data_IF_898961954585
#
_entry.id   IF_898961954585
#
_cell.length_a   1.000
_cell.length_b   1.000
_cell.length_c   1.000
_cell.angle_alpha   90.00
_cell.angle_beta   90.00
_cell.angle_gamma   90.00
#
_symmetry.space_group_name_H-M   'P 1'
#
loop_
_entity.id
_entity.type
_entity.pdbx_description
1 polymer ?
#
# COMPACT_ATOMS: atom_id res chain seq x y z
N UNK A 1 -21.11 -7.88 -14.42
CA UNK A 1 -20.66 -6.21 -14.44
C UNK A 1 -19.07 -5.95 -14.93
N UNK A 2 -19.24 -5.16 -16.79
CA UNK A 2 -18.55 -5.58 -17.91
C UNK A 2 -17.46 -4.45 -16.78
N UNK A 3 -16.23 -4.71 -17.26
CA UNK A 3 -15.00 -3.64 -17.27
C UNK A 3 -15.39 -2.42 -18.09
N UNK A 4 -15.22 -1.22 -17.37
CA UNK A 4 -15.73 0.30 -17.97
C UNK A 4 -14.36 0.08 -18.89
N UNK A 5 -13.88 -0.65 -20.07
CA UNK A 5 -12.30 -0.39 -20.37
C UNK A 5 -12.80 0.19 -21.89
N UNK A 6 -11.49 0.68 -22.40
CA UNK A 6 -11.73 0.75 -23.98
C UNK A 6 -10.82 -0.05 -24.43
N UNK A 7 -10.84 -0.14 -25.65
CA UNK A 7 -10.70 -1.05 -26.93
C UNK A 7 -9.81 -1.65 -26.63
N UNK A 8 -8.27 -0.49 -26.43
CA UNK A 8 -6.87 -0.94 -26.35
C UNK A 8 -6.63 -2.00 -24.56
N UNK A 9 -6.88 -1.59 -23.74
CA UNK A 9 -7.00 -1.86 -22.93
C UNK A 9 -7.79 -3.01 -22.53
N UNK A 10 -8.58 -3.33 -23.20
CA UNK A 10 -9.55 -5.21 -23.53
C UNK A 10 -8.29 -5.67 -24.33
N UNK A 11 -7.93 -5.11 -25.28
CA UNK A 11 -6.78 -5.77 -26.15
C UNK A 11 -5.51 -6.43 -25.73
N UNK A 12 -5.03 -5.35 -25.07
CA UNK A 12 -4.00 -5.28 -23.62
C UNK A 12 -4.22 -6.51 -22.63
N UNK A 13 -5.65 -6.62 -22.27
CA UNK A 13 -5.73 -7.49 -20.72
C UNK A 13 -5.79 -8.94 -21.17
N UNK A 14 -6.76 -9.22 -22.65
CA UNK A 14 -6.84 -10.22 -23.56
C UNK A 14 -5.25 -10.92 -23.71
N UNK A 15 -4.38 -10.11 -24.40
CA UNK A 15 -3.15 -10.36 -24.69
C UNK A 15 -1.78 -11.07 -23.32
N UNK A 16 -2.54 -10.24 -22.14
CA UNK A 16 -1.67 -10.87 -20.86
C UNK A 16 -2.03 -11.89 -20.42
N UNK A 17 -3.57 -12.61 -19.90
CA UNK A 17 -3.89 -13.04 -19.96
C UNK A 17 -3.64 -14.63 -20.70
N UNK A 18 -3.55 -14.15 -22.11
CA UNK A 18 -3.20 -15.52 -22.86
C UNK A 18 -2.07 -15.52 -23.22
N UNK A 19 -0.98 -15.05 -22.46
CA UNK A 19 0.66 -14.76 -22.19
C UNK A 19 0.56 -15.57 -21.08
N UNK A 20 -0.08 -15.24 -20.08
CA UNK A 20 -0.46 -16.03 -18.59
C UNK A 20 -0.78 -17.32 -18.65
N UNK A 21 -1.41 -17.96 -19.99
CA UNK A 21 -1.94 -18.72 -20.09
C UNK A 21 -3.09 -19.51 -18.75
N UNK A 22 -3.97 -18.29 -18.42
CA UNK A 22 -4.95 -17.72 -17.77
C UNK A 22 -6.35 -18.85 -17.52
N UNK A 23 -6.38 -18.90 -19.15
CA UNK A 23 -7.63 -19.39 -19.34
C UNK A 23 -8.79 -18.47 -19.67
N UNK A 24 -9.93 -19.02 -20.06
CA UNK A 24 -11.00 -18.32 -20.26
C UNK A 24 -11.92 -17.86 -18.77
N UNK A 25 -12.10 -16.18 -19.40
CA UNK A 25 -12.14 -15.69 -18.25
C UNK A 25 -13.97 -16.38 -18.05
N UNK A 26 -14.41 -16.64 -16.53
CA UNK A 26 -15.54 -17.26 -16.05
C UNK A 26 -16.60 -15.94 -15.44
N UNK A 27 -15.38 -14.41 -14.59
CA UNK A 27 -15.82 -13.91 -13.54
C UNK A 27 -15.30 -12.58 -13.85
N UNK A 28 -15.58 -11.75 -13.72
CA UNK A 28 -15.21 -10.31 -13.17
C UNK A 28 -15.86 -9.54 -12.09
N UNK A 29 -15.13 -8.75 -11.13
CA UNK A 29 -15.53 -8.40 -10.08
C UNK A 29 -15.11 -7.31 -9.93
N UNK A 30 -15.48 -6.15 -9.76
CA UNK A 30 -15.07 -5.34 -8.70
C UNK A 30 -14.95 -5.44 -7.69
N UNK A 31 -14.02 -5.00 -6.84
CA UNK A 31 -13.39 -4.87 -5.40
C UNK A 31 -13.98 -3.59 -4.68
N UNK A 32 -14.68 -3.75 -3.53
CA UNK A 32 -14.81 -2.43 -3.17
C UNK A 32 -13.69 -1.72 -2.15
N UNK A 33 -12.91 -1.19 -2.68
CA UNK A 33 -11.78 -0.28 -1.92
C UNK A 33 -11.81 0.65 -1.28
N UNK A 34 -11.62 1.47 -0.30
CA UNK A 34 -11.85 2.79 0.87
C UNK A 34 -10.66 3.72 0.43
N UNK A 35 -10.91 4.45 -0.23
CA UNK A 35 -10.34 5.60 -0.18
C UNK A 35 -9.29 5.52 -0.89
N UNK A 36 -9.17 4.67 -2.15
CA UNK A 36 -8.48 4.75 -2.93
C UNK A 36 -8.77 5.56 -4.83
N UNK A 37 -8.10 6.20 -5.34
CA UNK A 37 -8.57 6.53 -6.24
C UNK A 37 -8.27 5.88 -7.74
N UNK A 38 -7.36 4.21 -7.30
CA UNK A 38 -7.37 3.31 -8.25
C UNK A 38 -8.55 2.23 -8.05
N UNK A 39 -8.61 1.47 -9.50
CA UNK A 39 -10.22 0.90 -9.32
C UNK A 39 -9.12 -0.87 -9.80
N UNK A 40 -9.85 -2.16 -8.51
CA UNK A 40 -9.23 -3.11 -8.69
C UNK A 40 -10.54 -4.49 -8.46
N UNK A 41 -10.30 -5.07 -9.95
CA UNK A 41 -10.97 -6.02 -10.45
C UNK A 41 -10.03 -7.40 -10.17
N UNK A 42 -11.34 -8.20 -9.60
CA UNK A 42 -10.32 -9.69 -9.41
C UNK A 42 -11.20 -10.44 -11.02
N UNK A 43 -10.52 -10.88 -11.47
CA UNK A 43 -10.60 -11.75 -12.77
C UNK A 43 -10.95 -13.45 -12.28
N UNK A 44 -11.52 -14.03 -12.40
CA UNK A 44 -11.65 -15.33 -12.59
C UNK A 44 -11.66 -16.75 -13.61
N UNK A 45 -10.95 -17.59 -13.88
CA UNK A 45 -10.99 -18.44 -14.80
C UNK A 45 -12.13 -19.17 -14.48
N UNK A 46 -12.80 -19.99 -15.64
CA UNK A 46 -13.42 -21.60 -15.53
C UNK A 46 -12.52 -22.54 -14.74
N UNK A 47 -11.26 -22.56 -14.56
CA UNK A 47 -10.27 -23.19 -13.59
C UNK A 47 -10.10 -22.76 -12.22
N UNK A 48 -11.06 -21.56 -12.07
CA UNK A 48 -10.73 -21.26 -10.67
C UNK A 48 -9.57 -20.31 -9.84
N UNK A 49 -8.82 -20.13 -11.21
CA UNK A 49 -7.40 -19.46 -10.61
C UNK A 49 -8.05 -17.75 -10.83
N UNK A 50 -7.40 -16.87 -9.95
CA UNK A 50 -7.77 -15.67 -10.18
C UNK A 50 -6.55 -14.68 -10.09
N UNK A 51 -6.99 -13.65 -10.64
CA UNK A 51 -6.11 -12.42 -10.30
C UNK A 51 -6.58 -11.08 -10.33
N UNK A 52 -5.79 -9.83 -9.60
CA UNK A 52 -6.21 -8.85 -9.21
C UNK A 52 -5.87 -7.68 -11.20
N UNK A 53 -7.03 -6.96 -11.08
CA UNK A 53 -6.56 -5.89 -12.12
C UNK A 53 -6.47 -5.01 -11.19
N UNK A 54 -5.21 -4.15 -11.39
CA UNK A 54 -5.41 -2.88 -11.12
C UNK A 54 -5.62 -2.04 -12.16
N UNK A 55 -6.33 -1.05 -11.85
CA UNK A 55 -6.55 0.11 -12.73
C UNK A 55 -6.11 1.03 -12.42
N UNK A 56 -5.22 2.38 -12.86
CA UNK A 56 -5.03 3.44 -12.00
C UNK A 56 -5.53 4.60 -13.37
N UNK A 57 -6.00 5.40 -12.95
CA UNK A 57 -6.37 6.94 -13.65
C UNK A 57 -5.50 7.50 -14.63
N UNK A 58 -5.43 7.74 -15.49
CA UNK A 58 -4.63 8.77 -16.24
C UNK A 58 -4.07 10.10 -15.46
N UNK A 59 -3.06 10.51 -15.28
CA UNK A 59 -2.09 11.56 -14.62
C UNK A 59 -1.83 10.89 -13.26
N UNK A 60 -1.74 9.89 -12.48
CA UNK A 60 -0.96 9.04 -11.74
C UNK A 60 -0.21 7.97 -12.70
N UNK A 61 0.69 8.45 -13.22
CA UNK A 61 1.99 7.80 -14.04
C UNK A 61 2.76 7.52 -12.82
N UNK A 62 3.04 7.97 -12.11
CA UNK A 62 3.94 8.05 -10.88
C UNK A 62 3.82 6.43 -9.71
N UNK A 63 2.50 6.27 -9.86
CA UNK A 63 1.90 5.04 -9.12
C UNK A 63 2.42 3.68 -9.41
N UNK A 64 2.11 3.32 -10.70
CA UNK A 64 2.09 2.17 -11.50
C UNK A 64 3.82 1.94 -11.72
N UNK A 65 4.33 2.58 -11.49
CA UNK A 65 6.48 2.58 -11.40
C UNK A 65 6.67 2.39 -10.09
N UNK A 66 6.17 3.26 -9.51
CA UNK A 66 6.55 3.14 -7.81
C UNK A 66 6.08 1.64 -7.62
N UNK A 67 4.87 0.97 -7.46
CA UNK A 67 4.05 0.27 -6.98
C UNK A 67 4.98 -1.33 -7.75
N UNK A 68 5.25 -0.92 -9.55
CA UNK A 68 5.97 -2.23 -9.86
C UNK A 68 7.45 -2.24 -9.29
N UNK A 69 8.24 -1.63 -9.20
CA UNK A 69 9.39 -0.97 -8.59
C UNK A 69 9.82 -1.79 -7.22
N UNK A 70 8.67 -1.30 -6.42
CA UNK A 70 8.63 -1.83 -4.97
C UNK A 70 8.28 -3.13 -4.37
N UNK A 71 7.83 -3.69 -5.73
CA UNK A 71 7.09 -5.05 -5.57
C UNK A 71 8.57 -5.61 -6.25
N UNK A 72 8.91 -5.49 -7.14
CA UNK A 72 10.64 -6.18 -7.46
C UNK A 72 11.36 -6.00 -6.29
N UNK A 73 11.69 -5.17 -5.58
CA UNK A 73 12.50 -5.00 -4.49
C UNK A 73 12.14 -6.17 -3.25
N UNK A 74 11.08 -5.95 -2.70
CA UNK A 74 10.13 -6.38 -1.67
C UNK A 74 10.02 -8.09 -2.17
N UNK A 75 9.85 -8.41 -3.15
CA UNK A 75 10.06 -10.00 -3.43
C UNK A 75 11.49 -10.77 -3.58
N UNK A 76 12.30 -10.06 -4.13
CA UNK A 76 14.00 -9.98 -4.10
C UNK A 76 14.73 -10.34 -2.63
N UNK A 77 13.93 -9.59 -1.28
CA UNK A 77 14.27 -9.82 -0.08
C UNK A 77 13.20 -10.74 0.80
N UNK A 78 12.57 -11.19 0.04
CA UNK A 78 11.07 -12.32 -0.14
C UNK A 78 10.02 -12.03 1.20
N UNK A 79 10.11 -10.45 1.07
CA UNK A 79 8.71 -9.67 1.59
C UNK A 79 7.67 -10.26 0.85
N UNK A 80 6.58 -10.61 1.64
CA UNK A 80 5.59 -11.66 0.74
C UNK A 80 4.09 -10.39 -0.17
N UNK A 81 4.47 -10.22 -0.87
CA UNK A 81 3.73 -8.81 -1.69
C UNK A 81 3.24 -9.45 -2.82
N UNK A 82 2.03 -9.05 -3.37
CA UNK A 82 1.58 -9.99 -4.66
C UNK A 82 2.71 -10.01 -5.95
N UNK A 83 2.61 -10.98 -6.56
CA UNK A 83 3.56 -11.09 -7.59
C UNK A 83 2.70 -10.12 -8.86
N UNK A 84 3.59 -9.29 -9.49
CA UNK A 84 3.49 -8.64 -10.55
C UNK A 84 3.69 -9.24 -11.90
N UNK A 85 2.70 -9.77 -12.63
CA UNK A 85 2.57 -10.69 -13.65
C UNK A 85 2.48 -9.71 -14.85
N UNK A 86 2.28 -8.99 -15.11
CA UNK A 86 2.16 -8.01 -16.61
C UNK A 86 1.56 -6.47 -16.26
N UNK A 87 2.05 -5.37 -16.66
CA UNK A 87 2.31 -3.90 -16.55
C UNK A 87 1.83 -3.18 -17.70
N UNK A 88 1.07 -1.77 -17.84
CA UNK A 88 1.33 -1.15 -18.82
C UNK A 88 1.21 0.53 -18.20
N UNK A 89 2.24 1.31 -18.13
CA UNK A 89 2.72 2.08 -17.54
C UNK A 89 1.74 3.64 -18.50
N UNK A 90 1.53 3.16 -19.52
CA UNK A 90 0.89 4.03 -20.55
C UNK A 90 -1.05 3.69 -20.42
N UNK A 91 -1.37 2.44 -20.28
CA UNK A 91 -2.69 2.20 -19.61
C UNK A 91 -3.19 2.30 -18.52
N UNK A 92 -2.00 2.66 -17.64
CA UNK A 92 -2.52 2.41 -16.13
C UNK A 92 -2.95 1.11 -15.42
N UNK A 93 -2.45 -0.36 -16.61
CA UNK A 93 -2.98 -1.32 -15.38
C UNK A 93 -1.87 -2.56 -15.12
N UNK A 94 -2.20 -2.82 -14.42
CA UNK A 94 -1.33 -3.78 -13.36
C UNK A 94 -2.17 -5.47 -13.06
N UNK A 95 -1.66 -6.33 -14.09
CA UNK A 95 -1.99 -7.98 -13.46
C UNK A 95 -1.23 -7.81 -12.44
N UNK A 96 -1.69 -8.58 -11.08
CA UNK A 96 -1.44 -9.16 -9.99
C UNK A 96 -1.55 -10.31 -9.33
N UNK A 97 -1.31 -10.98 -8.49
CA UNK A 97 -1.43 -12.23 -7.60
C UNK A 97 -2.49 -11.80 -6.35
N UNK A 98 -3.42 -12.61 -7.06
CA UNK A 98 -5.02 -12.76 -5.98
C UNK A 98 -4.45 -13.78 -4.55
N UNK A 99 -4.10 -12.46 -3.60
CA UNK A 99 -4.03 -12.88 -2.06
C UNK A 99 -5.41 -13.61 -1.52
N UNK A 100 -6.44 -13.49 -2.44
CA UNK A 100 -7.66 -14.10 -1.79
C UNK A 100 -8.52 -12.56 -0.53
N UNK A 101 -9.50 -13.69 0.03
CA UNK A 101 -9.94 -12.21 0.72
C UNK A 101 -10.10 -12.25 2.11
N UNK A 102 -9.16 -12.89 3.06
CA UNK A 102 -8.87 -13.18 4.65
C UNK A 102 -7.80 -11.48 5.05
N UNK A 103 -8.47 -10.72 4.94
CA UNK A 103 -8.49 -9.33 5.52
C UNK A 103 -8.13 -9.25 6.81
N UNK A 104 -7.00 -8.60 7.26
CA UNK A 104 -6.90 -8.69 8.86
C UNK A 104 -8.12 -8.20 9.72
N UNK A 105 -8.16 -6.54 9.36
CA UNK A 105 -9.44 -6.00 10.02
C UNK A 105 -10.56 -6.75 10.00
N UNK A 106 -10.68 -7.52 9.44
CA UNK A 106 -12.18 -8.13 9.66
C UNK A 106 -12.12 -9.96 9.91
N UNK A 107 -10.68 -10.25 10.10
CA UNK A 107 -10.39 -11.39 10.75
C UNK A 107 -9.68 -11.22 12.13
N UNK A 108 -8.94 -10.30 12.07
CA UNK A 108 -8.04 -10.28 13.42
C UNK A 108 -8.38 -11.06 14.75
N UNK A 109 -9.81 -10.60 15.38
CA UNK A 109 -10.43 -11.42 16.42
C UNK A 109 -10.50 -12.70 16.78
N UNK A 110 -10.40 -13.53 15.47
CA UNK A 110 -10.05 -14.94 15.05
C UNK A 110 -8.92 -15.16 16.16
N UNK A 111 -7.67 -15.02 16.06
CA UNK A 111 -6.79 -15.14 16.91
C UNK A 111 -5.76 -13.99 16.55
N UNK A 112 -5.97 -13.21 17.40
CA UNK A 112 -4.98 -11.91 17.24
C UNK A 112 -3.34 -12.21 17.50
N UNK A 113 -3.26 -13.21 18.21
CA UNK A 113 -1.39 -13.64 18.64
C UNK A 113 -0.83 -13.97 17.38
N UNK A 114 -1.53 -15.05 16.44
CA UNK A 114 -1.59 -15.66 15.39
C UNK A 114 -1.34 -14.34 14.23
N UNK A 115 -1.96 -13.51 14.14
CA UNK A 115 -2.04 -12.57 12.80
C UNK A 115 -0.95 -11.21 13.04
N UNK A 116 -0.85 -10.91 14.41
CA UNK A 116 0.25 -10.06 14.96
C UNK A 116 1.67 -10.78 14.56
N UNK A 117 1.63 -11.96 15.12
CA UNK A 117 2.62 -12.68 14.89
C UNK A 117 3.38 -13.26 13.63
N UNK A 118 2.83 -12.93 11.94
CA UNK A 118 2.33 -13.07 10.66
C UNK A 118 2.67 -11.85 10.29
N UNK A 119 1.82 -10.98 10.89
CA UNK A 119 2.46 -9.11 10.57
C UNK A 119 3.83 -8.94 11.05
N UNK A 120 3.78 -9.01 11.88
CA UNK A 120 5.66 -8.96 12.88
C UNK A 120 6.64 -9.57 11.54
N UNK A 121 6.51 -10.59 11.62
CA UNK A 121 7.53 -11.28 10.78
C UNK A 121 7.63 -11.20 9.13
N UNK A 122 6.74 -10.31 8.93
CA UNK A 122 6.55 -9.71 7.48
C UNK A 122 7.23 -8.25 7.72
N UNK A 123 7.29 -7.24 8.70
CA UNK A 123 7.64 -5.71 9.21
C UNK A 123 9.36 -5.95 8.69
N UNK A 124 9.60 -7.16 10.16
CA UNK A 124 11.11 -7.52 10.17
C UNK A 124 11.70 -7.60 8.66
N UNK A 125 11.02 -8.65 8.00
CA UNK A 125 11.64 -8.94 6.50
C UNK A 125 11.84 -7.24 5.84
N UNK A 126 10.83 -6.50 6.01
CA UNK A 126 11.02 -5.16 5.34
C UNK A 126 11.92 -4.19 5.61
N UNK A 127 11.95 -4.43 7.40
CA UNK A 127 12.97 -3.71 7.70
C UNK A 127 14.35 -4.27 7.67
N UNK A 128 14.52 -5.25 7.58
CA UNK A 128 16.05 -6.00 7.22
C UNK A 128 16.78 -5.56 5.80
N UNK A 129 16.01 -4.64 5.17
CA UNK A 129 16.09 -4.54 3.75
C UNK A 129 17.42 -3.34 3.96
N UNK A 130 18.84 -3.45 3.24
CA UNK A 130 19.78 -2.71 3.97
C UNK A 130 20.19 -2.09 2.58
N UNK A 131 20.46 -2.88 1.58
CA UNK A 131 20.66 -2.68 0.21
C UNK A 131 20.26 -1.79 -0.35
N UNK A 132 18.98 -1.66 -0.73
CA UNK A 132 18.37 -1.14 -1.65
C UNK A 132 17.36 -0.04 -0.96
N UNK A 133 17.94 0.08 0.21
CA UNK A 133 17.66 1.34 1.14
C UNK A 133 17.28 2.56 0.64
N UNK A 134 17.97 2.74 -0.59
CA UNK A 134 18.43 4.34 -0.94
C UNK A 134 17.52 4.15 -2.59
N UNK A 135 16.76 3.25 -2.78
CA UNK A 135 15.90 3.49 -4.02
C UNK A 135 14.22 3.51 -3.25
N UNK A 136 14.64 4.28 -1.85
CA UNK A 136 13.19 4.19 -1.11
C UNK A 136 12.86 5.65 -1.07
N UNK A 137 12.16 7.03 -1.15
CA UNK A 137 12.13 8.10 -0.89
C UNK A 137 12.38 8.45 1.28
N UNK A 138 13.14 9.58 1.67
CA UNK A 138 12.84 9.32 2.70
C UNK A 138 11.80 10.22 3.66
N UNK A 139 11.55 10.20 4.56
CA UNK A 139 10.40 10.51 5.15
C UNK A 139 11.67 11.72 6.34
N UNK A 140 11.70 13.40 5.56
CA UNK A 140 12.35 13.62 5.73
C UNK A 140 11.82 15.27 6.54
N UNK A 141 12.33 16.40 6.95
CA UNK A 141 11.76 17.47 7.30
C UNK A 141 10.81 18.29 6.09
N UNK A 142 11.30 18.01 5.29
CA UNK A 142 10.41 18.52 4.48
C UNK A 142 9.10 17.97 4.40
N UNK A 143 9.21 16.60 4.06
CA UNK A 143 7.71 16.21 4.19
C UNK A 143 6.69 16.00 5.10
N UNK A 144 7.62 15.82 6.56
CA UNK A 144 6.52 16.49 8.18
C UNK A 144 6.55 18.22 7.74
N UNK A 145 6.98 18.98 7.06
CA UNK A 145 6.61 20.34 7.64
C UNK A 145 5.35 20.06 6.33
N UNK A 146 5.26 19.35 5.27
CA UNK A 146 4.27 19.27 4.21
C UNK A 146 2.60 19.00 5.33
N UNK A 147 2.82 17.46 5.88
CA UNK A 147 1.93 17.17 6.44
C UNK A 147 1.41 18.39 7.73
N UNK A 148 2.47 19.04 8.40
CA UNK A 148 2.02 20.02 9.31
C UNK A 148 1.23 21.37 8.53
N UNK A 149 1.24 21.58 7.10
CA UNK A 149 0.50 22.43 6.19
C UNK A 149 -1.07 22.05 6.08
N UNK A 150 -0.78 20.35 5.73
CA UNK A 150 -2.30 20.01 5.79
C UNK A 150 -3.08 19.70 7.21
N UNK A 151 -2.16 19.62 8.36
CA UNK A 151 -3.10 19.75 9.79
C UNK A 151 -3.49 21.31 10.01
N UNK A 152 -2.48 22.00 9.74
CA UNK A 152 -2.90 23.44 10.07
C UNK A 152 -4.30 23.89 9.05
N UNK A 153 -4.23 23.82 7.95
CA UNK A 153 -5.30 24.31 6.95
C UNK A 153 -6.04 23.62 6.68
N UNK A 154 -6.37 22.47 7.02
CA UNK A 154 -7.20 21.75 6.75
C UNK A 154 -8.18 21.12 7.92
N UNK A 155 -7.32 20.97 8.92
CA UNK A 155 -7.79 20.58 10.13
C UNK A 155 -7.78 21.30 11.21
N UNK A 156 -7.06 22.22 11.39
CA UNK A 156 -6.89 23.35 12.28
C UNK A 156 -7.91 24.36 12.01
N UNK A 157 -7.93 25.30 11.02
CA UNK A 157 -8.62 26.12 10.52
C UNK A 157 -9.77 25.87 9.72
N UNK A 158 -9.75 24.95 9.01
CA UNK A 158 -11.25 24.66 8.35
C UNK A 158 -12.17 23.66 8.99
N UNK A 159 -11.52 22.57 9.75
CA UNK A 159 -12.63 21.30 10.49
C UNK A 159 -12.84 22.19 11.47
N UNK A 160 -11.82 22.32 13.01
CA UNK A 160 -12.31 22.99 13.85
C UNK A 160 -12.53 24.55 13.66
N UNK A 161 -13.03 25.11 12.67
CA UNK A 161 -12.70 26.95 12.37
C UNK A 161 -11.94 27.64 13.81
N UNK A 162 -10.91 26.91 14.23
CA UNK A 162 -9.72 27.82 14.78
C UNK A 162 -8.91 28.73 14.50
N UNK A 163 -8.73 29.80 14.87
CA UNK A 163 -7.80 31.05 14.67
C UNK A 163 -6.47 31.55 15.49
N UNK A 164 -6.65 30.92 16.51
CA UNK A 164 -5.91 30.96 18.04
C UNK A 164 -4.01 30.78 17.11
N UNK A 165 -3.34 32.07 17.11
CA UNK A 165 -2.06 31.86 16.61
C UNK A 165 -1.38 31.46 17.51
N UNK A 166 -1.52 31.83 18.91
CA UNK A 166 -0.68 31.34 20.30
C UNK A 166 -0.64 30.06 20.02
N UNK A 167 -1.90 29.28 20.30
CA UNK A 167 -2.38 27.84 20.75
C UNK A 167 -1.61 26.97 19.37
N UNK A 168 -2.05 27.57 18.23
CA UNK A 168 -1.01 27.05 16.95
C UNK A 168 0.22 27.11 16.73
N UNK A 169 1.02 27.82 17.44
CA UNK A 169 2.44 28.30 17.48
C UNK A 169 2.72 27.27 18.46
N UNK A 170 2.17 27.07 19.86
CA UNK A 170 2.57 26.34 20.99
C UNK A 170 2.53 24.35 20.27
N UNK A 171 1.37 24.31 19.29
CA UNK A 171 1.21 22.87 18.86
C UNK A 171 2.99 22.62 17.39
N UNK A 172 2.99 24.27 17.01
CA UNK A 172 3.54 23.71 16.58
C UNK A 172 5.01 23.28 16.72
N UNK A 173 5.29 24.23 18.30
CA UNK A 173 6.73 23.95 18.57
C UNK A 173 6.73 22.38 19.34
N UNK A 174 6.10 21.85 19.49
CA UNK A 174 5.69 20.09 20.01
C UNK A 174 5.58 19.47 18.73
N UNK A 175 5.08 19.28 17.60
CA UNK A 175 5.22 18.85 16.36
C UNK A 175 6.77 18.84 15.69
N UNK A 176 7.61 19.60 16.51
CA UNK A 176 8.71 20.37 15.39
C UNK A 176 9.49 19.34 16.58
N UNK A 177 9.52 19.40 17.72
CA UNK A 177 10.04 18.29 18.85
C UNK A 177 10.49 17.24 18.05
N UNK A 178 8.60 16.35 18.26
CA UNK A 178 8.42 15.02 18.18
C UNK A 178 8.94 14.60 16.67
N UNK A 179 9.00 15.72 15.36
CA UNK A 179 9.68 14.93 14.58
C UNK A 179 11.25 15.09 14.73
N UNK A 180 11.59 15.84 15.56
CA UNK A 180 13.16 16.00 15.66
C UNK A 180 13.62 14.62 16.39
N UNK A 181 12.92 14.00 17.18
CA UNK A 181 13.09 13.19 17.66
C UNK A 181 12.62 11.43 17.15
N UNK A 182 11.67 11.67 15.99
CA UNK A 182 11.53 10.92 15.49
C UNK A 182 12.38 10.81 13.78
N UNK A 183 13.07 11.71 13.59
CA UNK A 183 13.79 11.68 12.97
C UNK A 183 15.43 11.09 13.02
N UNK A 184 15.55 11.50 14.48
CA UNK A 184 17.07 10.64 15.41
C UNK A 184 16.64 8.93 15.68
N UNK A 185 15.39 8.40 15.17
CA UNK A 185 15.55 7.08 15.49
C UNK A 185 16.23 5.95 14.35
N UNK A 186 16.82 5.24 14.16
CA UNK A 186 17.36 4.48 13.36
C UNK A 186 16.23 4.28 11.86
N UNK A 187 17.25 4.63 11.12
CA UNK A 187 16.22 4.72 9.65
C UNK A 187 16.36 2.92 9.14
N UNK A 188 14.91 2.53 8.33
CA UNK A 188 14.29 1.88 7.89
C UNK A 188 13.98 1.66 7.02
N UNK A 189 13.56 0.95 6.04
CA UNK A 189 12.31 0.54 5.09
C UNK A 189 11.09 0.62 5.97
N UNK A 190 10.41 1.40 5.86
CA UNK A 190 8.64 1.76 6.21
C UNK A 190 7.79 1.71 5.15
N UNK A 191 6.85 0.96 5.16
CA UNK A 191 5.85 0.55 4.16
C UNK A 191 5.01 2.09 4.37
N UNK A 192 5.03 2.70 5.15
CA UNK A 192 3.96 4.31 5.52
C UNK A 192 2.67 4.03 5.74
N UNK A 193 2.20 2.80 5.75
CA UNK A 193 0.79 2.39 6.06
C UNK A 193 0.67 1.30 6.16
N UNK A 194 1.43 0.59 7.26
CA UNK A 194 1.31 -0.94 7.98
C UNK A 194 0.35 -0.87 8.79
N UNK A 195 -0.85 -0.81 8.53
CA UNK A 195 -2.11 -0.88 8.49
C UNK A 195 -3.34 -2.94 8.61
N UNK A 196 -3.74 -2.95 9.58
CA UNK A 196 -4.85 -4.48 9.31
C UNK A 196 -5.55 -4.31 7.93
N UNK A 197 -5.79 -3.26 7.19
CA UNK A 197 -6.96 -3.21 5.88
C UNK A 197 -6.01 -3.52 4.88
N UNK A 198 -4.48 -3.01 5.27
CA UNK A 198 -3.36 -3.22 3.93
C UNK A 198 -2.68 -4.48 4.46
N UNK A 199 -2.90 -5.37 5.37
CA UNK A 199 -2.61 -6.78 5.45
C UNK A 199 -3.66 -8.05 4.95
N UNK A 200 -3.37 -9.32 4.52
CA UNK A 200 -3.99 -10.18 4.20
C UNK A 200 -3.10 -11.25 4.49
N UNK A 201 -4.73 -12.33 4.87
CA UNK A 201 -3.44 -13.75 5.23
C UNK A 201 -4.05 -14.90 4.33
N UNK A 202 -2.59 -14.82 3.56
CA UNK A 202 -2.39 -15.41 2.32
C UNK A 202 -2.98 -16.90 2.72
N UNK A 203 -3.37 -17.83 2.00
CA UNK A 203 -3.36 -19.50 1.55
C UNK A 203 -2.03 -20.26 2.06
N UNK A 204 -1.03 -19.56 2.06
CA UNK A 204 0.00 -20.33 2.58
C UNK A 204 0.91 -20.38 4.38
N UNK A 205 -0.15 -19.43 4.81
CA UNK A 205 -0.08 -19.03 6.05
C UNK A 205 0.80 -17.41 6.33
N UNK A 206 1.02 -17.17 5.66
CA UNK A 206 1.97 -16.06 5.70
C UNK A 206 1.05 -14.41 5.83
N UNK A 207 1.03 -13.76 6.65
CA UNK A 207 0.90 -11.97 6.04
C UNK A 207 1.04 -11.80 4.84
N UNK A 208 0.38 -11.55 3.73
CA UNK A 208 0.52 -10.33 2.41
C UNK A 208 0.19 -9.47 2.50
N UNK A 209 1.19 -8.45 2.13
CA UNK A 209 1.56 -6.90 2.15
C UNK A 209 0.91 -6.57 1.15
N UNK A 210 -0.25 -5.39 0.87
CA UNK A 210 -0.60 -5.02 -0.05
C UNK A 210 -0.12 -3.09 0.44
N UNK A 211 -0.92 -2.47 -0.52
CA UNK A 211 -0.67 -0.53 -0.74
C UNK A 211 0.72 -0.14 -0.30
N UNK A 212 1.60 -0.83 -0.82
CA UNK A 212 2.90 -0.48 -0.56
C UNK A 212 3.83 0.48 -1.85
N UNK A 213 3.14 1.10 -2.61
CA UNK A 213 3.83 1.58 -3.52
C UNK A 213 4.06 3.06 -2.87
N UNK A 214 3.63 3.63 -1.47
CA UNK A 214 4.33 4.46 -1.08
C UNK A 214 5.62 4.29 0.15
N UNK A 215 5.75 3.32 0.37
CA UNK A 215 7.33 2.82 1.17
C UNK A 215 8.31 3.76 1.00
N UNK A 216 8.46 3.96 2.18
CA UNK A 216 9.87 4.99 2.40
C UNK A 216 10.94 4.84 3.14
N UNK A 217 11.84 5.30 3.42
CA UNK A 217 12.94 5.10 4.30
C UNK A 217 12.49 6.14 5.45
N UNK A 218 11.81 5.44 6.95
CA UNK A 218 11.77 6.48 7.74
C UNK A 218 12.11 5.82 9.23
N UNK A 219 11.91 6.23 10.27
CA UNK A 219 11.98 5.74 11.31
C UNK A 219 11.15 4.69 12.05
N UNK A 220 12.37 3.17 12.48
CA UNK A 220 11.50 2.21 13.12
C UNK A 220 10.52 2.16 13.53
N UNK A 221 10.44 2.50 14.63
CA UNK A 221 8.39 2.08 15.34
C UNK A 221 7.24 3.04 14.14
N UNK A 222 8.03 3.68 13.50
CA UNK A 222 6.87 4.34 12.36
C UNK A 222 5.69 3.05 12.10
N UNK A 223 6.00 2.35 11.57
CA UNK A 223 4.59 1.19 10.63
C UNK A 223 4.40 0.05 12.08
N UNK A 224 5.00 -0.01 12.87
CA UNK A 224 4.63 -0.77 14.47
C UNK A 224 3.78 0.14 15.70
N UNK A 225 4.02 1.26 15.41
CA UNK A 225 2.80 2.01 16.06
C UNK A 225 1.50 2.35 14.77
N UNK A 226 1.80 2.29 13.67
CA UNK A 226 0.38 2.08 12.76
C UNK A 226 -0.22 0.89 12.54
N UNK A 227 0.61 -0.50 12.80
CA UNK A 227 -0.02 -2.02 12.84
C UNK A 227 -1.48 -1.69 14.51
N UNK A 228 -0.34 -0.83 15.63
CA UNK A 228 -1.11 -1.27 17.41
C UNK A 228 -1.93 -0.20 17.24
N UNK A 229 -2.30 0.91 16.37
CA UNK A 229 -3.23 1.81 16.46
C UNK A 229 -4.43 1.73 15.48
N UNK A 230 -4.39 1.04 15.02
CA UNK A 230 -5.30 0.50 13.79
C UNK A 230 -6.44 -0.37 14.06
N UNK A 231 -6.65 0.11 15.63
CA UNK A 231 -8.03 -1.17 16.30
C UNK A 231 -9.12 -0.44 16.79
#
# INVERSE_FOLDING_TARGET
>A
MNLEINSEQDSWLKNSLKYLNFGRIAKQEKLRIESSQRSFFRITSHDHNSLILMVVPHGIDESVSSFVDKAAIFKKYSVNVPSVYSYDLELGFILVEDFGDKIYQYNLQEDPDYFYEKAINELVNIQAIKKDINSFNRLDQKLLSENWILFEDFFYKNFLELSDISILSLIKDKYEFVCGELLNQPQVICHYDFECRNLILTSSGKAGVLDFQDALTGPIGLDLDSLFKDL
#
